data_IF_692676770750
#
_entry.id   IF_692676770750
#
_cell.length_a   1.000
_cell.length_b   1.000
_cell.length_c   1.000
_cell.angle_alpha   90.00
_cell.angle_beta   90.00
_cell.angle_gamma   90.00
#
_symmetry.space_group_name_H-M   'P 1'
#
loop_
_entity.id
_entity.type
_entity.pdbx_description
1 polymer ?
#
# COMPACT_ATOMS: atom_id res chain seq x y z
N UNK A 1 -15.73 7.24 30.83
CA UNK A 1 -14.77 7.78 31.95
C UNK A 1 -14.21 6.63 32.86
N UNK A 2 -12.62 6.91 32.76
CA UNK A 2 -12.06 5.61 33.25
C UNK A 2 -11.94 5.23 34.53
N UNK A 3 -13.16 5.44 35.22
CA UNK A 3 -14.07 4.36 36.15
C UNK A 3 -14.31 3.14 35.72
N UNK A 4 -14.64 3.40 34.49
CA UNK A 4 -15.34 2.09 33.92
C UNK A 4 -14.15 0.97 33.39
N UNK A 5 -12.64 1.00 33.00
CA UNK A 5 -12.05 0.60 33.15
C UNK A 5 -11.74 -0.49 33.60
N UNK A 6 -11.78 -1.93 32.94
CA UNK A 6 -11.42 -3.00 33.94
C UNK A 6 -10.14 -2.80 33.74
N UNK A 7 -9.29 -3.03 34.54
CA UNK A 7 -8.26 -3.97 35.22
C UNK A 7 -7.74 -5.68 34.26
N UNK A 8 -7.89 -5.20 32.80
CA UNK A 8 -6.93 -6.33 32.38
C UNK A 8 -5.63 -5.93 31.22
N UNK A 9 -4.76 -7.03 31.21
CA UNK A 9 -3.92 -6.99 30.57
C UNK A 9 -4.17 -7.29 29.20
N UNK A 10 -3.55 -7.08 28.09
CA UNK A 10 -4.49 -6.87 26.57
C UNK A 10 -2.96 -7.54 25.62
N UNK A 11 -3.16 -8.80 25.55
CA UNK A 11 -2.38 -9.63 24.15
C UNK A 11 -2.12 -8.08 22.99
N UNK A 12 -0.57 -8.13 22.72
CA UNK A 12 -0.58 -7.56 21.40
C UNK A 12 -0.16 -8.58 20.55
N UNK A 13 -1.15 -8.43 19.55
CA UNK A 13 -0.81 -9.67 17.95
C UNK A 13 0.83 -9.18 17.10
N UNK A 14 1.38 -10.47 17.17
CA UNK A 14 2.35 -11.09 16.20
C UNK A 14 1.91 -11.53 15.00
N UNK A 15 2.89 -11.81 14.17
CA UNK A 15 2.73 -12.41 12.79
C UNK A 15 2.93 -14.00 13.44
N UNK A 16 2.28 -14.72 12.35
CA UNK A 16 3.12 -16.25 12.83
C UNK A 16 4.62 -16.36 12.25
N UNK A 17 5.18 -17.40 13.08
CA UNK A 17 6.60 -17.29 12.91
C UNK A 17 6.93 -18.28 11.43
N UNK A 18 7.41 -17.48 10.68
CA UNK A 18 7.92 -17.89 9.06
C UNK A 18 9.52 -17.79 8.80
N UNK A 19 9.92 -18.54 7.55
CA UNK A 19 10.98 -19.31 7.37
C UNK A 19 11.49 -20.03 7.45
N UNK A 20 13.08 -20.53 7.41
CA UNK A 20 13.34 -21.55 7.13
C UNK A 20 14.09 -22.53 8.26
N UNK A 21 14.12 -21.42 9.08
CA UNK A 21 14.63 -22.44 11.16
C UNK A 21 13.72 -21.56 11.69
N UNK A 22 12.40 -22.78 11.61
CA UNK A 22 11.26 -21.94 12.67
C UNK A 22 11.65 -23.01 13.41
N UNK A 23 11.80 -22.81 14.93
CA UNK A 23 11.93 -23.42 15.63
C UNK A 23 11.04 -24.41 16.73
N UNK A 24 11.48 -25.65 17.15
CA UNK A 24 10.33 -26.61 16.74
C UNK A 24 9.60 -25.94 17.96
N UNK A 25 8.03 -26.30 18.21
CA UNK A 25 6.92 -25.47 18.98
C UNK A 25 6.62 -23.98 19.22
N UNK A 26 7.45 -23.17 18.22
CA UNK A 26 7.36 -21.67 18.07
C UNK A 26 6.04 -21.42 17.48
N UNK A 27 5.46 -22.69 16.25
CA UNK A 27 4.02 -22.15 15.94
C UNK A 27 3.00 -22.85 16.83
N UNK A 28 3.39 -23.44 17.83
CA UNK A 28 2.27 -23.85 19.09
C UNK A 28 2.11 -22.84 20.07
N UNK A 29 3.24 -22.47 20.84
CA UNK A 29 3.77 -20.83 21.44
C UNK A 29 3.06 -19.63 20.85
N UNK A 30 3.00 -19.59 19.09
CA UNK A 30 2.33 -18.85 18.94
C UNK A 30 1.07 -18.79 18.61
N UNK A 31 -0.06 -19.81 18.53
CA UNK A 31 -1.10 -20.34 18.47
C UNK A 31 -1.46 -19.85 20.15
N UNK A 32 -1.32 -20.48 21.02
CA UNK A 32 -1.58 -20.50 22.41
C UNK A 32 -1.56 -18.44 23.14
N UNK A 33 -1.24 -18.34 21.91
CA UNK A 33 -0.63 -16.53 22.78
C UNK A 33 -1.53 -15.78 21.46
N UNK A 34 -2.32 -16.21 20.98
CA UNK A 34 -3.23 -15.53 19.69
C UNK A 34 -4.72 -16.27 19.95
N UNK A 35 -4.66 -17.27 20.51
CA UNK A 35 -5.78 -17.57 21.60
C UNK A 35 -6.18 -16.52 22.47
N UNK A 36 -5.48 -16.35 23.27
CA UNK A 36 -5.52 -14.99 24.38
C UNK A 36 -5.39 -13.89 23.74
N UNK A 37 -5.01 -13.18 22.71
CA UNK A 37 -5.57 -12.00 22.17
C UNK A 37 -7.01 -12.19 21.22
N UNK A 38 -7.62 -13.36 20.28
CA UNK A 38 -8.71 -13.61 20.36
C UNK A 38 -9.79 -13.35 21.39
N UNK A 39 -9.35 -14.21 22.60
CA UNK A 39 -10.41 -13.80 23.46
C UNK A 39 -10.01 -12.36 24.27
N UNK A 40 -9.23 -11.68 24.35
CA UNK A 40 -9.46 -10.17 24.81
C UNK A 40 -10.13 -9.29 23.60
N UNK A 41 -10.41 -9.65 22.11
CA UNK A 41 -10.84 -8.85 21.64
C UNK A 41 -12.52 -9.41 21.12
N UNK A 42 -12.48 -10.50 21.62
CA UNK A 42 -13.92 -10.76 21.72
C UNK A 42 -14.54 -10.64 23.09
N UNK A 43 -13.67 -10.44 24.07
CA UNK A 43 -13.87 -9.92 25.43
C UNK A 43 -14.74 -8.27 25.21
N UNK A 44 -13.38 -7.67 24.35
CA UNK A 44 -13.59 -5.98 23.94
C UNK A 44 -15.06 -5.97 23.09
N UNK A 45 -15.33 -7.03 22.56
CA UNK A 45 -16.58 -7.15 21.94
C UNK A 45 -17.78 -6.99 22.47
N UNK A 46 -17.75 -7.96 24.14
CA UNK A 46 -18.68 -8.17 25.01
C UNK A 46 -19.07 -7.22 25.73
N UNK A 47 -18.07 -5.85 26.07
CA UNK A 47 -18.60 -5.18 26.57
C UNK A 47 -19.72 -4.62 26.04
N UNK A 48 -20.61 -3.52 27.26
CA UNK A 48 -21.52 -3.20 27.10
C UNK A 48 -21.32 -1.24 26.82
N UNK A 49 -22.49 -0.98 26.03
CA UNK A 49 -21.70 0.82 25.65
C UNK A 49 -20.77 1.32 25.87
N UNK A 50 -20.88 1.94 27.00
CA UNK A 50 -19.99 3.01 27.87
C UNK A 50 -19.04 2.52 29.01
N UNK A 51 -18.66 1.32 28.75
CA UNK A 51 -17.48 -0.14 29.58
C UNK A 51 -16.82 0.10 28.32
N UNK A 52 -17.45 -0.04 26.37
CA UNK A 52 -16.38 -0.42 25.66
C UNK A 52 -15.63 0.78 25.18
N UNK A 53 -16.50 2.13 25.18
CA UNK A 53 -16.11 3.19 24.82
C UNK A 53 -14.94 3.98 26.14
N UNK A 54 -15.05 3.71 27.16
CA UNK A 54 -14.39 3.89 28.31
C UNK A 54 -13.23 3.27 28.05
N UNK A 55 -12.96 1.51 27.97
CA UNK A 55 -11.90 1.23 27.27
C UNK A 55 -11.57 1.82 26.37
N UNK A 56 -11.99 1.79 25.14
CA UNK A 56 -11.13 2.36 23.71
C UNK A 56 -10.41 3.77 24.41
N UNK A 57 -10.95 4.30 25.23
CA UNK A 57 -10.31 5.66 25.15
C UNK A 57 -9.04 5.87 26.29
N UNK A 58 -9.01 5.26 27.76
CA UNK A 58 -8.61 5.03 28.78
C UNK A 58 -7.78 4.07 28.58
N UNK A 59 -8.02 2.73 28.31
CA UNK A 59 -7.09 1.54 28.24
C UNK A 59 -5.57 1.73 27.98
N UNK A 60 -5.10 1.67 28.52
CA UNK A 60 -3.16 2.03 27.82
C UNK A 60 -3.08 1.23 26.62
N UNK A 61 -3.09 -0.24 26.69
CA UNK A 61 -3.07 -1.34 25.76
C UNK A 61 -4.04 -1.58 24.69
N UNK A 62 -5.65 -0.62 24.43
CA UNK A 62 -6.36 -1.27 24.41
C UNK A 62 -6.59 -1.25 22.59
N UNK A 63 -6.06 0.00 22.40
CA UNK A 63 -5.78 0.72 21.14
C UNK A 63 -4.55 0.17 20.30
N UNK A 64 -3.50 0.25 21.25
CA UNK A 64 -2.45 -0.64 20.79
C UNK A 64 -2.52 -2.18 20.55
N UNK A 65 -3.59 -3.14 20.95
CA UNK A 65 -4.10 -4.17 20.71
C UNK A 65 -4.65 -4.19 19.14
N UNK A 66 -5.30 -3.22 19.63
CA UNK A 66 -5.97 -3.06 17.61
C UNK A 66 -4.86 -2.99 16.37
N UNK A 67 -4.19 -1.94 16.76
CA UNK A 67 -3.43 -1.30 15.80
C UNK A 67 -2.13 -2.75 15.27
N UNK A 68 -1.80 -3.26 16.67
CA UNK A 68 -0.82 -4.12 16.09
C UNK A 68 -0.99 -5.50 15.37
N UNK A 69 -2.61 -5.74 15.52
CA UNK A 69 -2.86 -6.72 14.05
C UNK A 69 -3.05 -6.30 12.57
N UNK A 70 -3.49 -4.92 12.61
CA UNK A 70 -3.47 -4.19 11.28
C UNK A 70 -1.85 -3.65 10.74
N UNK A 71 -1.02 -3.67 11.92
CA UNK A 71 0.01 -3.29 10.96
C UNK A 71 1.07 -4.58 10.95
N UNK A 72 0.72 -5.77 11.77
CA UNK A 72 1.34 -7.03 11.62
C UNK A 72 0.49 -8.02 10.68
N UNK A 73 -0.52 -7.57 9.86
CA UNK A 73 -1.70 -8.51 9.07
C UNK A 73 -0.56 -8.90 7.56
N UNK A 74 -0.84 -10.03 7.50
CA UNK A 74 -0.23 -10.85 5.92
C UNK A 74 -1.26 -10.02 4.91
N UNK A 75 0.04 -8.99 4.30
CA UNK A 75 -0.49 -8.52 3.13
C UNK A 75 -1.57 -9.15 1.90
N UNK A 76 -1.73 -8.88 1.01
CA UNK A 76 -2.54 -9.19 0.04
C UNK A 76 -2.06 -10.17 -1.40
N UNK A 77 -0.70 -10.15 -1.44
CA UNK A 77 0.18 -10.29 -2.20
C UNK A 77 1.33 -11.43 -1.59
N UNK A 78 1.36 -11.51 -0.15
CA UNK A 78 1.96 -12.73 0.43
C UNK A 78 0.82 -13.94 0.58
N UNK A 79 1.43 -15.24 0.32
CA UNK A 79 0.66 -16.13 0.35
C UNK A 79 0.12 -16.55 1.67
N UNK A 80 -0.76 -17.35 1.16
CA UNK A 80 -1.43 -18.04 2.93
C UNK A 80 -0.37 -18.97 3.54
N UNK A 81 -0.77 -18.93 4.68
CA UNK A 81 0.15 -19.74 5.85
C UNK A 81 0.05 -20.84 5.23
N UNK A 82 0.98 -22.09 5.19
CA UNK A 82 0.55 -23.31 5.29
C UNK A 82 -0.25 -24.30 5.82
N UNK A 83 -0.18 -23.79 7.38
CA UNK A 83 -0.76 -24.47 8.44
C UNK A 83 -2.26 -24.16 8.40
N UNK A 84 -3.13 -25.40 8.35
CA UNK A 84 -4.60 -24.75 8.82
C UNK A 84 -5.35 -23.97 9.71
N UNK A 85 -5.00 -24.56 11.01
CA UNK A 85 -5.18 -24.02 12.20
C UNK A 85 -4.59 -23.15 12.38
N UNK A 86 -3.28 -22.28 11.91
CA UNK A 86 -2.91 -21.20 11.97
C UNK A 86 -3.87 -19.90 10.93
N UNK A 87 -3.99 -20.40 9.54
CA UNK A 87 -5.08 -19.74 8.88
C UNK A 87 -6.07 -19.50 9.63
N UNK A 88 -7.21 -20.73 10.43
CA UNK A 88 -8.24 -20.61 11.08
C UNK A 88 -8.33 -19.54 12.37
N UNK A 89 -7.02 -19.59 12.73
CA UNK A 89 -7.10 -18.93 14.02
C UNK A 89 -6.93 -17.31 13.25
N UNK A 90 -5.97 -17.01 12.30
CA UNK A 90 -5.59 -16.26 11.85
C UNK A 90 -6.97 -14.74 11.33
N UNK A 91 -7.80 -15.99 10.16
CA UNK A 91 -9.15 -15.29 9.70
C UNK A 91 -10.00 -15.03 10.95
N UNK A 92 -10.48 -16.00 12.08
CA UNK A 92 -11.25 -15.76 13.47
C UNK A 92 -10.75 -14.13 13.86
N UNK A 93 -9.64 -13.90 14.11
CA UNK A 93 -8.40 -12.47 14.68
C UNK A 93 -9.12 -11.69 13.88
N UNK A 94 -8.61 -12.07 12.60
CA UNK A 94 -8.78 -10.98 11.87
C UNK A 94 -10.52 -10.05 11.42
N UNK A 95 -11.44 -11.13 11.70
CA UNK A 95 -12.79 -11.29 11.32
C UNK A 95 -13.30 -10.56 12.65
N UNK A 96 -12.90 -10.92 13.92
CA UNK A 96 -13.25 -9.81 15.20
C UNK A 96 -12.41 -8.32 15.23
N UNK A 97 -11.12 -8.37 15.06
CA UNK A 97 -11.01 -6.77 14.58
C UNK A 97 -11.79 -5.87 14.08
N UNK A 98 -12.22 -6.35 12.81
CA UNK A 98 -13.32 -5.25 12.03
C UNK A 98 -14.05 -5.45 12.22
N UNK A 99 -14.87 -5.95 13.32
CA UNK A 99 -16.01 -5.98 13.86
C UNK A 99 -15.88 -4.98 15.22
N UNK A 100 -14.65 -5.20 15.71
CA UNK A 100 -14.22 -3.42 16.48
C UNK A 100 -14.10 -2.40 15.75
N UNK A 101 -13.79 -2.33 14.77
CA UNK A 101 -13.27 -1.21 13.70
C UNK A 101 -14.83 -0.62 13.47
N UNK A 102 -15.59 -1.80 12.92
CA UNK A 102 -17.06 -1.05 12.74
C UNK A 102 -18.24 -0.55 13.80
N UNK A 103 -17.93 -0.78 14.97
CA UNK A 103 -18.77 -0.57 16.76
C UNK A 103 -17.83 0.97 16.51
N UNK A 104 -16.40 1.20 16.40
CA UNK A 104 -16.11 2.18 16.43
C UNK A 104 -16.77 3.35 15.53
N UNK A 105 -16.92 3.22 14.33
CA UNK A 105 -18.02 3.94 13.20
C UNK A 105 -19.31 3.93 13.92
N UNK A 106 -19.92 3.56 14.52
CA UNK A 106 -21.50 3.31 14.91
C UNK A 106 -21.57 4.12 15.94
N UNK A 107 -22.07 5.18 15.41
CA UNK A 107 -22.24 6.36 16.92
C UNK A 107 -24.14 6.27 17.74
N UNK A 108 -24.65 5.25 17.12
CA UNK A 108 -26.22 4.55 17.91
C UNK A 108 -25.72 3.68 17.62
N UNK A 109 -25.79 2.83 18.93
CA UNK A 109 -25.91 0.72 19.01
C UNK A 109 -27.26 0.64 19.77
N UNK A 110 -27.83 1.49 20.24
CA UNK A 110 -29.29 1.34 20.47
C UNK A 110 -30.26 2.60 20.68
N UNK A 111 -31.81 3.03 21.13
CA UNK A 111 -32.27 4.04 21.43
C UNK A 111 -31.90 4.62 23.31
N UNK A 112 -30.72 4.47 23.74
CA UNK A 112 -30.58 4.42 25.29
C UNK A 112 -28.81 4.41 25.40
N UNK A 113 -28.30 4.27 24.12
CA UNK A 113 -26.83 3.77 24.38
C UNK A 113 -26.34 4.33 22.69
N UNK A 114 -26.09 5.84 22.85
CA UNK A 114 -25.59 6.62 21.69
C UNK A 114 -24.91 7.80 21.71
N UNK A 115 -24.21 8.26 20.78
CA UNK A 115 -23.67 9.70 21.21
C UNK A 115 -24.26 10.33 19.83
N UNK A 116 -23.94 11.72 20.08
CA UNK A 116 -24.06 12.97 18.57
C UNK A 116 -23.01 12.49 18.07
N UNK A 117 -23.35 12.48 16.59
CA UNK A 117 -22.25 12.62 15.23
C UNK A 117 -21.13 13.59 15.32
N UNK A 118 -21.74 14.69 16.28
CA UNK A 118 -20.12 15.46 16.42
C UNK A 118 -19.52 15.15 17.48
N UNK A 119 -20.12 15.10 18.50
CA UNK A 119 -19.19 14.40 19.31
C UNK A 119 -17.74 13.09 19.05
N UNK A 120 -18.74 11.92 18.33
CA UNK A 120 -18.09 11.22 17.69
C UNK A 120 -17.02 11.85 17.41
N UNK A 121 -17.32 12.74 16.27
CA UNK A 121 -16.06 13.14 15.15
C UNK A 121 -15.03 13.64 16.06
N UNK A 122 -15.26 14.56 16.98
CA UNK A 122 -14.27 15.07 17.55
C UNK A 122 -13.27 13.87 18.63
N UNK A 123 -14.00 13.18 19.29
CA UNK A 123 -13.74 12.11 19.86
C UNK A 123 -12.94 10.87 19.42
N UNK A 124 -13.06 10.73 17.82
CA UNK A 124 -12.30 9.94 17.26
C UNK A 124 -11.39 10.30 16.56
N UNK A 125 -11.17 11.63 16.36
CA UNK A 125 -9.94 12.65 15.95
C UNK A 125 -8.70 12.58 16.75
N UNK A 126 -9.16 13.73 18.22
CA UNK A 126 -8.80 14.09 18.64
C UNK A 126 -8.22 13.05 19.82
N UNK A 127 -8.50 12.10 19.98
CA UNK A 127 -8.06 10.61 20.62
C UNK A 127 -6.89 9.38 19.77
N UNK A 128 -7.06 9.91 17.91
CA UNK A 128 -6.33 9.34 17.43
C UNK A 128 -6.99 7.83 17.29
N UNK A 129 -8.36 7.91 17.67
CA UNK A 129 -8.34 6.08 16.91
C UNK A 129 -8.61 5.53 16.26
N UNK A 130 -9.14 6.98 15.01
CA UNK A 130 -8.52 7.04 13.81
C UNK A 130 -7.90 7.72 13.15
N UNK A 131 -6.49 7.33 12.55
CA UNK A 131 -5.54 8.26 11.82
C UNK A 131 -5.65 7.42 10.64
N UNK A 132 -4.54 8.62 9.08
CA UNK A 132 -4.69 8.20 7.99
C UNK A 132 -3.75 6.72 8.05
N UNK A 133 -2.99 6.26 8.36
CA UNK A 133 -1.94 5.20 8.88
C UNK A 133 -3.08 3.94 9.14
N UNK A 134 -3.93 3.66 10.37
CA UNK A 134 -5.38 3.07 10.18
C UNK A 134 -6.10 2.78 9.41
N UNK A 135 -6.57 3.87 9.09
CA UNK A 135 -7.43 4.06 7.55
C UNK A 135 -6.92 3.18 6.33
N UNK A 136 -5.58 3.26 5.81
CA UNK A 136 -4.55 2.65 5.19
C UNK A 136 -4.86 1.29 5.56
N UNK A 137 -4.01 0.67 6.75
CA UNK A 137 -4.20 -0.36 7.00
C UNK A 137 -5.12 -1.48 7.17
N UNK A 138 -6.68 -0.48 7.33
CA UNK A 138 -7.67 -1.44 7.27
C UNK A 138 -8.07 -1.76 5.80
N UNK A 139 -7.68 -0.59 4.88
CA UNK A 139 -7.93 -0.94 3.19
C UNK A 139 -6.68 -2.23 2.88
N UNK A 140 -5.61 -2.38 3.44
CA UNK A 140 -4.81 -3.24 3.08
C UNK A 140 -5.27 -4.14 3.38
N UNK A 141 -5.79 -5.04 4.75
CA UNK A 141 -5.66 -5.86 5.40
C UNK A 141 -7.47 -6.30 4.95
N UNK A 142 -8.29 -5.72 4.47
CA UNK A 142 -9.77 -5.84 4.30
C UNK A 142 -10.40 -5.29 3.17
N UNK A 143 -9.64 -4.83 2.27
CA UNK A 143 -10.15 -3.62 1.50
C UNK A 143 -10.52 -4.68 -0.31
N UNK A 144 -9.84 -6.24 -0.18
CA UNK A 144 -9.68 -7.44 -1.22
C UNK A 144 -10.80 -7.80 -1.38
N UNK A 145 -11.30 -8.49 -0.40
CA UNK A 145 -12.05 -9.53 0.31
C UNK A 145 -13.47 -8.67 0.69
N UNK A 146 -13.33 -7.90 1.65
CA UNK A 146 -14.20 -7.03 1.79
C UNK A 146 -14.75 -5.24 1.83
N UNK A 147 -14.18 -5.21 0.82
CA UNK A 147 -14.20 -4.12 0.23
C UNK A 147 -15.43 -2.93 0.25
N UNK A 148 -16.58 -3.38 -0.01
CA UNK A 148 -17.80 -3.19 0.04
C UNK A 148 -18.42 -2.10 1.72
N UNK A 149 -17.71 -3.45 2.60
CA UNK A 149 -17.94 -3.04 4.31
C UNK A 149 -16.98 -2.05 4.43
N UNK A 150 -15.44 -2.28 4.46
CA UNK A 150 -14.30 -1.05 4.22
C UNK A 150 -14.84 0.29 4.17
N UNK A 151 -15.07 0.09 2.81
CA UNK A 151 -15.78 1.38 2.03
C UNK A 151 -17.16 1.76 3.00
N UNK A 152 -17.91 1.40 3.34
CA UNK A 152 -18.89 2.24 4.54
C UNK A 152 -18.01 2.40 5.87
N UNK A 153 -17.10 2.00 6.02
CA UNK A 153 -15.88 2.60 7.59
C UNK A 153 -15.83 3.52 7.14
N UNK A 154 -14.90 3.98 5.68
CA UNK A 154 -14.27 5.41 5.59
C UNK A 154 -15.44 5.90 4.88
N UNK A 155 -16.20 5.96 4.48
CA UNK A 155 -17.50 6.68 4.20
C UNK A 155 -18.10 7.38 5.72
N UNK A 156 -18.18 6.55 6.38
CA UNK A 156 -18.22 7.06 7.76
C UNK A 156 -16.99 8.00 8.38
N UNK A 157 -15.98 7.37 8.29
CA UNK A 157 -14.85 8.31 9.13
C UNK A 157 -14.71 9.32 8.55
N UNK A 158 -15.07 9.63 7.13
CA UNK A 158 -14.61 10.86 6.38
C UNK A 158 -15.63 11.79 6.40
N UNK A 159 -16.95 11.28 6.45
CA UNK A 159 -18.62 11.59 6.07
C UNK A 159 -18.57 12.41 8.14
N UNK A 160 -17.99 11.57 9.50
CA UNK A 160 -18.52 12.22 10.25
C UNK A 160 -17.08 13.63 10.89
N UNK A 161 -16.15 12.66 10.08
CA UNK A 161 -15.07 13.99 10.42
C UNK A 161 -14.27 14.73 9.12
N UNK A 162 -14.52 15.55 8.57
CA UNK A 162 -13.83 16.52 6.88
C UNK A 162 -12.63 16.29 7.52
N UNK A 163 -11.63 17.09 8.24
CA UNK A 163 -10.36 16.99 8.77
C UNK A 163 -9.76 15.97 7.99
N UNK A 164 -10.06 14.53 8.14
CA UNK A 164 -8.99 13.55 7.96
C UNK A 164 -9.01 14.23 6.63
N UNK A 165 -9.59 14.29 5.36
CA UNK A 165 -9.50 14.29 4.21
C UNK A 165 -8.07 15.25 3.96
N UNK A 166 -7.82 16.55 4.60
CA UNK A 166 -6.50 16.97 4.80
C UNK A 166 -5.83 16.37 5.40
N UNK A 167 -5.52 15.51 6.28
CA UNK A 167 -4.42 14.62 6.62
C UNK A 167 -4.15 13.67 5.53
N UNK A 168 -4.91 13.00 4.65
CA UNK A 168 -4.98 12.50 4.04
C UNK A 168 -4.36 12.54 2.82
N UNK A 169 -4.45 14.25 2.37
CA UNK A 169 -3.86 14.99 1.14
C UNK A 169 -2.70 15.16 1.74
N UNK A 170 -1.99 14.97 2.72
CA UNK A 170 -0.29 15.25 3.72
C UNK A 170 -0.19 13.96 3.68
N UNK A 171 -0.66 12.81 3.98
CA UNK A 171 -0.13 11.73 3.34
C UNK A 171 0.34 11.24 2.06
N UNK A 172 -0.57 10.90 1.27
CA UNK A 172 -0.30 10.93 -0.14
C UNK A 172 1.07 12.01 -0.82
N UNK A 173 0.68 13.30 -0.19
CA UNK A 173 1.94 13.96 -0.72
C UNK A 173 3.54 13.51 -0.03
N UNK A 174 3.31 13.08 1.05
CA UNK A 174 4.37 12.39 1.66
C UNK A 174 5.23 10.88 0.74
N UNK A 175 3.76 10.64 0.56
CA UNK A 175 3.61 9.09 -0.21
C UNK A 175 4.75 9.50 -1.74
N UNK A 176 4.20 10.74 -2.19
CA UNK A 176 4.94 11.53 -3.73
C UNK A 176 5.97 11.66 -3.23
N UNK A 177 6.22 11.86 -2.28
CA UNK A 177 8.23 11.84 -2.17
C UNK A 177 8.93 11.53 -1.74
N UNK A 178 8.37 9.86 -1.24
CA UNK A 178 8.73 8.93 -1.04
C UNK A 178 8.50 7.74 -2.00
N UNK A 179 7.95 8.21 -2.89
CA UNK A 179 8.31 7.45 -4.52
C UNK A 179 9.25 8.11 -5.01
N UNK A 180 9.51 9.79 -5.24
CA UNK A 180 10.81 10.07 -6.02
C UNK A 180 11.90 10.23 -5.25
N UNK A 181 11.93 9.94 -3.76
CA UNK A 181 13.32 9.55 -3.21
C UNK A 181 13.82 8.22 -3.97
N UNK A 182 12.96 7.19 -3.51
CA UNK A 182 12.94 5.63 -4.74
C UNK A 182 13.79 6.05 -5.64
N UNK A 183 12.91 6.84 -6.62
CA UNK A 183 13.66 7.17 -8.00
C UNK A 183 14.95 7.31 -7.85
N UNK A 184 15.65 8.56 -7.04
CA UNK A 184 16.58 8.86 -6.68
C UNK A 184 17.54 7.70 -6.44
N UNK A 185 17.10 6.78 -5.55
CA UNK A 185 18.04 5.74 -5.45
C UNK A 185 18.45 4.90 -6.42
N UNK A 186 17.89 4.36 -7.39
CA UNK A 186 17.82 3.61 -8.23
C UNK A 186 18.64 4.69 -9.81
N UNK A 187 18.35 5.74 -10.18
CA UNK A 187 18.33 6.71 -10.76
C UNK A 187 19.46 7.46 -10.50
N UNK A 188 20.71 7.71 -10.58
CA UNK A 188 21.48 9.38 -9.75
C UNK A 188 20.99 10.41 -10.90
N UNK A 189 20.81 10.16 -12.71
CA UNK A 189 20.74 11.12 -13.20
C UNK A 189 19.33 11.81 -13.46
N UNK A 190 18.26 11.37 -12.58
CA UNK A 190 17.01 11.94 -12.27
C UNK A 190 17.43 13.24 -12.00
N UNK A 191 16.88 14.08 -12.46
CA UNK A 191 16.41 16.03 -12.44
C UNK A 191 15.15 15.78 -11.55
N UNK A 192 15.03 16.11 -10.47
CA UNK A 192 14.66 16.51 -10.04
C UNK A 192 13.77 17.61 -10.03
N UNK A 193 13.06 18.45 -9.80
CA UNK A 193 12.45 20.22 -9.62
C UNK A 193 12.97 20.52 -8.66
N UNK A 194 13.41 19.51 -7.39
CA UNK A 194 13.94 19.57 -6.10
C UNK A 194 14.53 18.51 -5.67
N UNK A 195 15.36 18.83 -4.38
CA UNK A 195 15.70 17.85 -3.29
C UNK A 195 14.13 17.16 -2.61
N UNK A 196 14.04 15.65 -2.27
CA UNK A 196 12.63 15.11 -1.85
C UNK A 196 12.56 16.02 -0.13
N UNK A 197 11.06 16.26 -0.33
CA UNK A 197 10.87 17.02 0.85
C UNK A 197 10.17 16.39 2.01
N UNK A 198 10.97 15.40 2.03
CA UNK A 198 10.55 14.31 3.80
C UNK A 198 11.27 14.99 4.86
N UNK A 199 9.75 14.88 5.70
CA UNK A 199 10.10 15.43 6.92
C UNK A 199 11.51 13.99 7.59
N UNK A 200 11.85 14.70 8.54
CA UNK A 200 12.64 13.70 9.86
C UNK A 200 11.61 12.91 10.43
N UNK A 201 10.42 12.75 10.36
CA UNK A 201 9.64 11.92 10.88
C UNK A 201 8.03 12.49 10.41
N UNK A 202 7.63 11.78 9.45
CA UNK A 202 6.12 11.82 9.70
C UNK A 202 5.45 11.38 11.00
N UNK A 203 4.64 12.43 11.79
CA UNK A 203 4.30 11.76 12.77
C UNK A 203 2.91 10.66 12.73
N UNK A 204 3.56 9.52 12.46
CA UNK A 204 2.61 8.21 12.27
C UNK A 204 2.65 7.35 10.97
N UNK A 205 3.98 7.79 10.56
CA UNK A 205 4.74 6.95 9.86
C UNK A 205 6.51 6.63 10.72
N UNK A 206 6.80 5.86 11.44
CA UNK A 206 7.66 5.61 12.57
C UNK A 206 8.86 4.99 11.78
N UNK A 207 8.79 4.98 10.49
CA UNK A 207 9.61 3.84 9.88
C UNK A 207 10.41 4.48 8.56
N UNK A 208 10.33 6.12 7.61
CA UNK A 208 10.84 6.64 7.38
C UNK A 208 11.63 7.40 7.77
N UNK A 209 13.03 6.72 8.05
CA UNK A 209 13.92 7.78 8.32
C UNK A 209 14.73 8.36 6.92
N UNK A 210 15.19 9.43 6.96
CA UNK A 210 15.73 9.98 5.79
C UNK A 210 17.29 9.56 6.08
N UNK A 211 17.69 8.75 4.74
CA UNK A 211 19.23 8.48 5.17
C UNK A 211 19.85 9.32 5.57
N UNK A 212 21.06 9.37 6.07
CA UNK A 212 21.76 10.47 6.54
C UNK A 212 22.33 10.56 5.01
N UNK A 213 22.72 12.18 5.54
CA UNK A 213 23.56 13.21 4.10
C UNK A 213 24.57 12.76 4.08
N UNK A 214 25.76 11.54 4.44
CA UNK A 214 26.83 11.12 3.85
C UNK A 214 26.77 11.43 2.58
N UNK A 215 27.72 12.32 2.21
CA UNK A 215 28.54 12.37 0.69
C UNK A 215 29.49 11.22 0.53
N UNK A 216 28.97 10.03 1.02
CA UNK A 216 29.91 8.81 0.95
C UNK A 216 28.91 7.96 -0.04
N UNK A 217 29.87 7.23 -1.42
CA UNK A 217 29.16 6.66 -2.32
C UNK A 217 29.07 5.30 -1.50
N UNK A 218 27.50 5.18 -0.71
CA UNK A 218 27.05 3.71 -0.78
C UNK A 218 26.34 3.38 -1.86
N UNK A 219 27.47 2.30 -2.12
CA UNK A 219 27.12 1.15 -3.69
C UNK A 219 25.71 0.76 -3.12
N UNK A 220 24.42 0.77 -3.24
CA UNK A 220 23.01 0.07 -3.41
C UNK A 220 23.48 -1.12 -3.10
N UNK A 221 22.82 -1.93 -1.93
CA UNK A 221 22.84 -3.21 -1.70
C UNK A 221 21.73 -4.12 -2.68
N UNK A 222 21.39 -5.35 -2.48
CA UNK A 222 20.74 -6.21 -2.67
C UNK A 222 20.18 -5.98 -1.32
N UNK A 223 20.23 -6.16 -0.09
CA UNK A 223 19.55 -5.47 0.95
C UNK A 223 18.17 -4.14 0.65
N UNK A 224 19.38 -3.35 0.70
CA UNK A 224 18.56 -1.81 0.67
C UNK A 224 17.30 -2.04 -0.82
N UNK A 225 18.20 -2.19 -1.95
CA UNK A 225 16.93 -2.70 -2.84
C UNK A 225 15.68 -3.30 -2.75
N UNK A 226 16.15 -4.65 -1.89
CA UNK A 226 14.75 -5.17 -1.67
C UNK A 226 13.88 -4.85 -0.50
N UNK A 227 14.70 -3.85 0.13
CA UNK A 227 13.44 -3.30 1.30
C UNK A 227 12.69 -2.13 0.12
N UNK A 228 13.66 -1.18 -0.64
CA UNK A 228 13.12 -0.35 -1.43
C UNK A 228 11.89 -1.02 -2.33
N UNK A 229 11.97 -1.66 -2.71
CA UNK A 229 10.83 -2.66 -3.76
C UNK A 229 9.88 -3.01 -2.79
N UNK A 230 9.72 -3.74 -1.42
CA UNK A 230 8.97 -4.37 -0.56
C UNK A 230 8.09 -2.99 -0.14
N UNK A 231 9.21 -1.78 0.37
CA UNK A 231 8.33 -0.55 1.06
C UNK A 231 7.59 -0.06 -0.53
N UNK A 232 8.03 -0.12 -1.68
CA UNK A 232 7.54 0.56 -2.76
C UNK A 232 6.09 -0.37 -3.03
N UNK A 233 5.91 -1.63 -3.10
CA UNK A 233 4.90 -2.58 -3.58
C UNK A 233 3.84 -2.35 -2.31
N UNK A 234 4.29 -2.01 -1.12
CA UNK A 234 3.12 -1.88 0.30
C UNK A 234 2.07 -0.88 0.18
N UNK A 235 3.45 0.07 -0.36
CA UNK A 235 2.70 1.61 -0.58
C UNK A 235 1.99 1.63 -1.68
N UNK A 236 2.09 0.84 -3.02
CA UNK A 236 1.41 1.53 -4.70
C UNK A 236 0.12 0.51 -4.00
N UNK A 237 0.29 -0.90 -3.30
CA UNK A 237 -1.45 -1.65 -3.16
C UNK A 237 -1.88 -0.97 -2.28
N UNK A 238 -1.53 -0.43 -1.23
CA UNK A 238 -2.69 0.27 -0.52
C UNK A 238 -3.15 1.34 -1.20
N UNK A 239 -2.44 2.44 -1.81
CA UNK A 239 -2.98 3.46 -2.43
C UNK A 239 -3.90 2.92 -3.47
N UNK A 240 -3.71 1.90 -4.47
CA UNK A 240 -4.74 1.03 -5.07
C UNK A 240 -5.84 0.70 -4.21
N UNK A 241 -6.10 -0.04 -3.38
CA UNK A 241 -6.71 -0.83 -2.67
C UNK A 241 -7.77 0.76 -2.21
N UNK A 242 -7.17 1.64 -1.37
CA UNK A 242 -7.64 2.50 -0.70
C UNK A 242 -8.62 3.60 -2.12
N UNK A 243 -7.99 3.45 -3.30
CA UNK A 243 -8.62 4.34 -4.51
C UNK A 243 -9.85 3.27 -4.63
N UNK A 244 -9.80 2.39 -4.68
CA UNK A 244 -10.51 1.09 -5.07
C UNK A 244 -11.81 0.69 -4.26
N UNK A 245 -11.64 0.93 -2.10
CA UNK A 245 -12.85 0.66 -1.91
C UNK A 245 -13.19 2.14 -1.47
N UNK A 246 -12.53 3.17 -1.78
CA UNK A 246 -13.29 4.89 -1.76
C UNK A 246 -12.66 5.40 -2.87
N UNK A 247 -13.88 5.40 -3.56
CA UNK A 247 -13.48 6.25 -4.69
C UNK A 247 -13.09 7.80 -4.73
N UNK A 248 -14.46 8.08 -3.62
CA UNK A 248 -14.52 9.59 -2.94
C UNK A 248 -12.66 10.41 -2.72
N UNK A 249 -11.60 9.44 -2.98
CA UNK A 249 -10.54 9.59 -2.46
C UNK A 249 -9.81 10.05 -3.59
N UNK A 250 -10.34 9.57 -4.92
CA UNK A 250 -9.83 10.65 -5.73
C UNK A 250 -9.45 12.48 -6.05
N UNK A 251 -10.50 13.27 -5.76
CA UNK A 251 -10.07 14.23 -5.63
C UNK A 251 -9.01 14.92 -4.53
N UNK A 252 -8.94 14.12 -3.56
CA UNK A 252 -7.37 13.72 -2.59
C UNK A 252 -6.05 13.81 -3.71
N UNK A 253 -5.87 12.66 -4.01
CA UNK A 253 -4.84 12.28 -5.05
C UNK A 253 -4.82 13.45 -6.33
N UNK A 254 -5.87 14.17 -6.70
CA UNK A 254 -5.91 15.27 -7.69
C UNK A 254 -5.04 16.25 -7.02
N UNK A 255 -5.28 16.83 -5.31
CA UNK A 255 -5.34 18.04 -4.65
C UNK A 255 -3.38 17.84 -4.76
N UNK A 256 -2.89 16.65 -4.77
CA UNK A 256 -1.50 16.23 -4.63
C UNK A 256 -0.54 16.36 -5.87
N UNK A 257 -1.24 16.53 -6.62
CA UNK A 257 -0.65 15.90 -8.05
C UNK A 257 -0.20 14.67 -8.23
N UNK A 258 -0.87 13.81 -8.11
CA UNK A 258 -0.07 12.33 -7.55
C UNK A 258 -0.32 11.92 -9.43
N UNK A 259 -1.34 12.25 -9.87
CA UNK A 259 -1.52 11.09 -11.48
C UNK A 259 -1.79 12.34 -12.56
N UNK A 260 -3.04 13.12 -12.22
CA UNK A 260 -3.53 13.95 -13.25
C UNK A 260 -3.05 15.61 -12.59
N UNK A 261 -3.17 16.69 -13.39
CA UNK A 261 -3.38 17.83 -13.45
C UNK A 261 -5.05 18.13 -13.09
N UNK A 262 -5.44 18.87 -12.72
CA UNK A 262 -7.13 19.58 -12.51
C UNK A 262 -7.13 20.04 -13.94
N UNK A 263 -6.52 20.48 -14.97
CA UNK A 263 -7.30 21.35 -16.28
C UNK A 263 -6.30 20.34 -17.92
N UNK A 264 -5.83 19.57 -17.61
CA UNK A 264 -4.96 18.96 -19.01
C UNK A 264 -5.72 17.41 -19.36
N UNK A 265 -6.01 17.72 -20.50
CA UNK A 265 -6.70 16.63 -21.60
C UNK A 265 -5.19 15.82 -21.71
N UNK A 266 -5.61 14.40 -22.00
CA UNK A 266 -5.01 13.17 -21.49
C UNK A 266 -3.39 14.01 -22.83
N UNK A 267 -2.80 13.62 -22.60
CA UNK A 267 -1.14 13.90 -23.15
C UNK A 267 -1.20 12.69 -23.60
N UNK A 268 -0.17 12.54 -24.31
CA UNK A 268 0.68 11.45 -25.14
C UNK A 268 1.19 9.89 -24.24
N UNK A 269 1.69 10.59 -23.79
CA UNK A 269 2.45 9.91 -22.46
C UNK A 269 1.10 9.16 -21.98
N UNK A 270 0.19 9.74 -21.50
CA UNK A 270 -0.98 8.85 -20.81
C UNK A 270 -1.38 7.66 -21.71
N UNK A 271 -1.44 7.76 -23.27
CA UNK A 271 -1.89 7.14 -24.27
C UNK A 271 -0.82 5.55 -24.14
N UNK A 272 0.49 5.84 -24.17
CA UNK A 272 1.38 4.87 -24.37
C UNK A 272 1.12 3.62 -23.07
N UNK A 273 0.78 4.45 -21.69
CA UNK A 273 0.43 3.72 -20.62
C UNK A 273 -0.70 2.61 -21.01
N UNK A 274 -1.26 3.36 -21.47
CA UNK A 274 -2.91 2.69 -21.64
C UNK A 274 -2.59 1.74 -22.92
N UNK A 275 -1.57 1.84 -23.80
CA UNK A 275 -1.32 0.82 -24.77
C UNK A 275 -0.43 -0.61 -24.72
N UNK A 276 0.67 0.37 -22.85
CA UNK A 276 1.40 -1.38 -22.83
C UNK A 276 0.51 -2.73 -22.28
N UNK A 277 -0.83 -2.12 -22.23
CA UNK A 277 -1.94 -3.53 -22.14
C UNK A 277 -2.08 -4.44 -22.92
N UNK A 278 -1.99 -3.81 -24.26
CA UNK A 278 -2.56 -4.83 -25.27
C UNK A 278 -1.52 -5.62 -25.79
N UNK A 279 -0.28 -5.91 -25.27
CA UNK A 279 0.57 -7.20 -25.19
C UNK A 279 0.73 -8.06 -24.36
N UNK A 280 0.18 -9.21 -23.88
CA UNK A 280 0.26 -10.25 -23.13
C UNK A 280 1.69 -10.79 -23.28
N UNK A 281 1.91 -10.79 -21.56
CA UNK A 281 3.56 -11.27 -21.18
C UNK A 281 3.55 -12.71 -21.71
N UNK A 282 3.78 -13.20 -22.66
CA UNK A 282 3.96 -14.52 -23.30
C UNK A 282 5.67 -15.21 -22.56
N UNK A 283 5.35 -15.69 -21.23
CA UNK A 283 6.67 -16.55 -21.03
C UNK A 283 7.11 -17.55 -21.89
N UNK A 284 8.05 -17.79 -22.59
CA UNK A 284 8.40 -18.89 -22.93
C UNK A 284 8.85 -20.08 -22.59
N UNK A 285 8.56 -21.18 -22.88
CA UNK A 285 9.03 -22.15 -21.71
C UNK A 285 9.83 -23.12 -23.08
N UNK A 286 11.00 -22.82 -23.02
CA UNK A 286 11.81 -23.94 -24.18
C UNK A 286 12.50 -25.01 -23.26
N UNK A 287 11.98 -25.91 -23.75
CA UNK A 287 12.83 -27.59 -24.24
C UNK A 287 12.15 -28.42 -24.77
N UNK A 288 12.78 -28.78 -26.19
CA UNK A 288 12.47 -29.89 -26.74
C UNK A 288 12.95 -30.08 -28.32
N UNK A 289 14.19 -29.72 -28.89
CA UNK A 289 14.86 -30.10 -29.72
C UNK A 289 15.15 -31.77 -30.15
N UNK A 290 14.83 -32.36 -31.48
CA UNK A 290 16.27 -31.96 -32.31
C UNK A 290 15.78 -31.85 -33.97
N UNK A 291 16.83 -30.91 -34.80
CA UNK A 291 17.27 -30.74 -35.53
C UNK A 291 16.85 -31.32 -37.34
N UNK A 292 16.53 -30.07 -37.91
CA UNK A 292 17.24 -29.88 -39.15
C UNK A 292 18.20 -28.86 -39.75
N UNK A 293 18.91 -28.41 -40.41
CA UNK A 293 19.01 -27.17 -41.22
C UNK A 293 19.32 -27.68 -42.35
N UNK A 294 19.15 -26.76 -43.84
CA UNK A 294 20.20 -26.08 -43.93
C UNK A 294 19.68 -24.48 -44.82
N UNK A 295 20.44 -23.10 -44.17
CA UNK A 295 20.78 -22.15 -45.06
C UNK A 295 20.14 -21.60 -46.16
N UNK A 296 19.98 -20.58 -46.08
CA UNK A 296 20.31 -19.18 -46.36
C UNK A 296 19.39 -17.87 -46.02
N UNK A 297 20.72 -17.02 -46.17
CA UNK A 297 20.01 -15.53 -46.02
C UNK A 297 18.84 -14.82 -45.65
N UNK A 298 18.36 -13.43 -45.19
CA UNK A 298 19.45 -12.59 -44.34
C UNK A 298 18.33 -11.52 -44.09
N UNK A 299 18.26 -11.37 -42.54
CA UNK A 299 17.74 -10.03 -42.50
C UNK A 299 16.63 -9.64 -41.49
N UNK A 300 16.05 -10.39 -40.40
CA UNK A 300 15.10 -10.02 -39.94
C UNK A 300 15.07 -10.23 -38.30
N UNK A 301 15.60 -8.76 -37.54
CA UNK A 301 16.34 -9.47 -36.01
C UNK A 301 16.76 -7.82 -35.25
N UNK A 302 16.42 -6.18 -36.13
CA UNK A 302 16.82 -4.99 -35.96
C UNK A 302 15.91 -4.05 -35.64
N UNK A 303 14.47 -4.46 -35.98
CA UNK A 303 13.57 -3.33 -36.00
C UNK A 303 12.90 -3.06 -34.97
N UNK A 304 12.57 -3.64 -33.39
CA UNK A 304 11.61 -3.46 -32.49
C UNK A 304 12.46 -2.62 -31.64
N UNK A 305 13.50 -2.26 -31.55
CA UNK A 305 14.24 -1.48 -31.31
C UNK A 305 14.47 0.19 -31.51
N UNK A 306 14.10 0.00 -32.82
CA UNK A 306 14.20 1.16 -33.51
C UNK A 306 13.40 2.34 -33.43
N UNK A 307 11.86 1.85 -33.00
CA UNK A 307 10.60 2.27 -33.27
C UNK A 307 10.55 3.23 -32.04
N UNK A 308 11.12 2.98 -30.72
CA UNK A 308 11.23 3.48 -29.52
C UNK A 308 12.09 5.05 -29.73
N UNK A 309 13.58 5.18 -30.64
CA UNK A 309 14.05 5.91 -30.80
C UNK A 309 13.82 7.04 -31.70
N UNK A 310 13.20 7.01 -32.56
CA UNK A 310 12.55 7.82 -33.75
C UNK A 310 11.79 8.64 -34.01
N UNK A 311 10.93 8.45 -33.17
CA UNK A 311 9.93 9.76 -33.01
C UNK A 311 9.58 11.03 -31.72
N UNK A 312 11.29 11.09 -31.58
CA UNK A 312 11.82 11.83 -30.62
C UNK A 312 12.89 12.70 -31.31
N UNK A 313 11.86 13.84 -31.53
CA UNK A 313 12.73 15.40 -32.53
C UNK A 313 11.80 16.36 -32.63
N UNK A 314 11.56 17.18 -31.12
CA UNK A 314 10.82 18.01 -30.86
C UNK A 314 9.97 18.01 -29.93
N UNK A 315 10.17 18.85 -28.73
CA UNK A 315 11.07 19.47 -27.91
C UNK A 315 11.35 18.63 -26.59
N UNK A 316 12.15 17.52 -26.45
CA UNK A 316 12.06 16.89 -25.00
C UNK A 316 11.89 18.09 -23.85
N UNK A 317 12.33 18.73 -23.91
CA UNK A 317 12.47 20.21 -22.53
C UNK A 317 11.11 20.62 -22.10
N UNK A 318 9.44 20.32 -22.71
CA UNK A 318 8.44 20.84 -22.12
C UNK A 318 7.95 19.42 -21.70
N UNK A 319 8.43 18.07 -21.99
CA UNK A 319 7.63 16.88 -21.52
C UNK A 319 8.12 16.34 -19.92
N UNK A 320 9.56 16.89 -20.08
CA UNK A 320 10.24 16.45 -18.75
C UNK A 320 10.01 17.68 -17.55
N UNK A 321 9.25 18.63 -18.13
CA UNK A 321 8.77 19.78 -16.72
C UNK A 321 7.73 19.21 -15.94
N UNK A 322 6.61 18.29 -15.92
CA UNK A 322 5.07 18.19 -15.35
C UNK A 322 5.09 16.95 -15.23
N UNK A 323 5.99 15.83 -15.12
CA UNK A 323 5.62 14.19 -14.88
C UNK A 323 5.79 14.29 -13.52
N UNK A 324 4.22 13.46 -13.62
CA UNK A 324 3.44 13.17 -12.61
C UNK A 324 4.44 11.86 -11.40
N UNK A 325 4.29 11.92 -10.13
CA UNK A 325 5.11 10.79 -9.55
C UNK A 325 4.65 9.08 -9.99
N UNK A 326 3.04 9.12 -10.28
CA UNK A 326 3.23 8.00 -10.83
C UNK A 326 3.95 7.17 -11.92
N UNK A 327 3.82 8.34 -12.95
CA UNK A 327 4.15 8.29 -14.40
C UNK A 327 5.96 8.53 -14.36
N UNK A 328 6.37 9.46 -13.44
CA UNK A 328 8.31 9.61 -13.04
C UNK A 328 8.66 8.11 -13.07
N UNK A 329 7.67 7.37 -11.73
CA UNK A 329 8.06 6.31 -10.99
C UNK A 329 7.73 4.94 -12.06
N UNK A 330 6.91 4.97 -12.76
CA UNK A 330 7.11 4.09 -14.06
C UNK A 330 8.07 4.02 -14.97
N UNK A 331 8.24 5.39 -15.64
CA UNK A 331 8.90 5.27 -16.44
C UNK A 331 10.72 5.34 -16.44
N UNK A 332 11.11 5.82 -15.22
CA UNK A 332 12.31 6.37 -14.10
C UNK A 332 12.86 5.74 -13.34
N UNK A 333 11.82 4.51 -12.31
CA UNK A 333 12.10 3.81 -11.52
C UNK A 333 12.12 2.96 -11.77
N UNK A 334 10.90 1.94 -12.47
CA UNK A 334 10.42 0.56 -12.70
C UNK A 334 11.96 0.08 -13.28
N UNK A 335 12.21 0.67 -14.79
CA UNK A 335 13.20 -0.02 -15.50
C UNK A 335 14.88 -0.30 -14.57
N UNK A 336 15.16 0.75 -13.59
CA UNK A 336 16.31 0.81 -13.46
C UNK A 336 16.46 -0.15 -12.06
N UNK A 337 14.95 -0.10 -11.39
CA UNK A 337 14.41 -1.37 -10.13
C UNK A 337 15.23 -2.85 -10.49
N UNK A 338 14.76 -3.18 -12.25
CA UNK A 338 15.27 -4.39 -12.65
C UNK A 338 16.65 -4.48 -12.86
N UNK A 339 17.28 -3.57 -13.88
CA UNK A 339 18.90 -3.40 -13.85
C UNK A 339 19.38 -3.26 -12.73
N UNK A 340 19.53 -2.72 -11.45
CA UNK A 340 19.81 -3.04 -10.05
C UNK A 340 19.67 -4.27 -9.20
N UNK A 341 18.42 -4.79 -9.78
CA UNK A 341 18.53 -6.47 -9.08
C UNK A 341 19.37 -7.45 -9.80
N UNK A 342 19.33 -7.21 -11.33
CA UNK A 342 20.63 -7.89 -12.02
C UNK A 342 21.55 -7.48 -11.64
N UNK A 343 22.16 -6.26 -10.91
CA UNK A 343 23.61 -5.62 -10.66
C UNK A 343 23.95 -6.70 -9.21
N UNK A 344 23.17 -6.34 -8.44
CA UNK A 344 23.60 -6.36 -7.05
C UNK A 344 22.69 -7.92 -6.58
N UNK A 345 21.93 -8.78 -7.03
CA UNK A 345 21.40 -9.90 -6.75
C UNK A 345 21.87 -10.86 -7.54
N UNK A 346 21.78 -12.35 -6.69
CA UNK A 346 22.33 -13.40 -7.35
C UNK A 346 20.90 -14.52 -8.11
N UNK A 347 20.87 -14.23 -9.37
CA UNK A 347 19.61 -14.74 -10.23
C UNK A 347 19.27 -16.34 -10.01
N UNK A 348 20.01 -17.13 -9.20
CA UNK A 348 20.01 -18.52 -8.71
C UNK A 348 19.12 -18.35 -7.62
N UNK A 349 19.27 -17.34 -6.47
CA UNK A 349 18.79 -17.43 -5.45
C UNK A 349 16.91 -17.33 -5.59
N UNK A 350 16.48 -17.46 -4.53
CA UNK A 350 14.75 -17.79 -4.92
C UNK A 350 14.47 -16.46 -4.51
N UNK A 351 15.33 -15.66 -3.68
CA UNK A 351 14.87 -14.21 -3.36
C UNK A 351 15.19 -13.52 -4.15
N UNK A 352 16.19 -13.25 -5.45
CA UNK A 352 15.94 -12.80 -6.43
C UNK A 352 14.70 -12.91 -7.15
N UNK A 353 14.26 -13.75 -7.51
CA UNK A 353 12.78 -14.69 -7.91
C UNK A 353 11.73 -13.89 -7.28
N UNK A 354 11.78 -13.39 -5.85
CA UNK A 354 11.04 -13.62 -5.43
C UNK A 354 10.65 -11.38 -5.33
N UNK A 355 12.22 -11.14 -5.67
CA UNK A 355 12.07 -9.59 -5.82
C UNK A 355 11.69 -9.28 -7.00
N UNK A 356 11.88 -9.99 -8.08
CA UNK A 356 11.84 -9.70 -9.57
C UNK A 356 10.00 -9.92 -9.60
N UNK A 357 9.61 -10.61 -8.80
CA UNK A 357 8.18 -10.91 -9.05
C UNK A 357 7.33 -9.40 -8.49
N UNK A 358 7.91 -9.12 -7.08
CA UNK A 358 7.33 -7.78 -6.22
C UNK A 358 7.12 -7.16 -7.45
N UNK A 359 8.54 -6.51 -8.07
CA UNK A 359 8.51 -4.84 -9.34
C UNK A 359 7.88 -5.71 -9.90
N UNK A 360 7.30 -6.84 -10.75
CA UNK A 360 6.64 -7.13 -11.65
C UNK A 360 5.07 -6.53 -11.31
N UNK A 361 5.25 -6.75 -9.31
CA UNK A 361 3.30 -6.89 -8.99
C UNK A 361 3.42 -4.96 -9.06
N UNK A 362 4.39 -4.49 -8.30
CA UNK A 362 4.06 -2.50 -8.53
C UNK A 362 3.98 -2.28 -9.63
N UNK A 363 4.90 -2.49 -10.91
CA UNK A 363 4.22 -2.36 -12.12
C UNK A 363 2.81 -1.92 -12.61
N UNK A 364 2.02 -3.34 -11.98
CA UNK A 364 1.14 -4.01 -12.32
C UNK A 364 -0.15 -2.86 -11.06
N UNK A 365 0.13 -2.29 -9.79
CA UNK A 365 -0.36 -1.62 -8.98
C UNK A 365 -0.49 -0.25 -9.30
N UNK A 366 0.72 0.35 -9.83
CA UNK A 366 0.97 1.71 -10.14
C UNK A 366 0.10 1.73 -11.79
N UNK A 367 -0.25 0.98 -12.62
CA UNK A 367 -1.20 0.93 -13.78
C UNK A 367 -2.79 1.22 -13.05
N UNK A 368 -2.76 -0.08 -11.92
CA UNK A 368 -4.31 0.51 -11.38
C UNK A 368 -4.38 1.37 -10.77
N UNK A 369 -3.62 1.93 -10.06
CA UNK A 369 -4.04 3.01 -9.29
C UNK A 369 -4.38 4.41 -10.88
N UNK A 370 -3.58 4.44 -11.78
CA UNK A 370 -3.70 4.67 -12.91
C UNK A 370 -5.04 5.12 -13.27
N UNK A 371 -5.59 3.67 -13.69
CA UNK A 371 -6.84 3.47 -14.06
C UNK A 371 -8.10 3.84 -13.34
N UNK A 372 -7.98 3.50 -11.75
CA UNK A 372 -8.56 3.52 -11.10
C UNK A 372 -9.47 5.39 -11.14
N UNK A 373 -7.91 6.17 -10.97
CA UNK A 373 -8.50 7.84 -11.24
C UNK A 373 -8.98 8.32 -12.42
N UNK A 374 -8.54 7.72 -13.15
CA UNK A 374 -9.12 7.82 -14.71
C UNK A 374 -10.64 7.49 -14.61
N UNK A 375 -11.29 6.32 -14.03
CA UNK A 375 -12.23 5.62 -13.91
C UNK A 375 -13.33 6.91 -13.33
N UNK A 376 -12.72 7.32 -12.53
CA UNK A 376 -13.35 8.26 -11.67
C UNK A 376 -13.79 9.71 -12.72
N UNK A 377 -12.69 9.73 -13.23
CA UNK A 377 -12.79 11.46 -14.10
C UNK A 377 -13.92 11.38 -15.11
N UNK A 378 -13.92 10.09 -15.73
CA UNK A 378 -14.88 9.36 -16.72
C UNK A 378 -16.20 9.30 -16.36
N UNK A 379 -16.52 9.02 -15.08
CA UNK A 379 -17.47 8.72 -14.55
C UNK A 379 -18.18 10.49 -14.38
N UNK A 380 -17.23 11.01 -13.85
CA UNK A 380 -17.38 12.73 -13.38
C UNK A 380 -18.07 13.40 -15.10
N UNK A 381 -16.89 13.09 -15.92
CA UNK A 381 -17.60 13.70 -17.27
C UNK A 381 -19.00 13.30 -17.55
N UNK A 382 -19.24 11.88 -17.65
CA UNK A 382 -21.17 11.46 -18.08
C UNK A 382 -21.67 12.03 -16.79
N UNK A 383 -21.65 12.10 -15.70
CA UNK A 383 -22.34 12.47 -15.03
C UNK A 383 -22.19 14.00 -14.43
N UNK A 384 -21.74 14.90 -15.41
CA UNK A 384 -21.67 16.49 -15.27
C UNK A 384 -21.64 16.96 -14.25
N UNK A 385 -20.50 16.43 -13.54
CA UNK A 385 -19.93 17.31 -12.44
C UNK A 385 -18.57 17.86 -12.37
#
# INVERSE_FOLDING_TARGET
DPYWVEKREMTIYERPPSGSTIVLGAVDTWKARMEGYLEDVKWLLSLEYHRFWSTILYHSQCMDALVSFLQEATPPYIPPHESRDVQTLYEDIRRHVLIVFSRLVTNKESKTQWMTKEFMADLLYDKFIFTIPIVWDLCLTYGVDNGRHVGRVLDCVFGLQPRYEGDAVAAVAFVKEAFKYIILQVNKDYDSEGPPNLPETFKGFSEIRRPSNSKAADKLTFGVLKDLVVHLLDTSMTLRIFLEVYPKSVPIFRKTNFVIRSETTICGSHKELLRAEIKPATRCVAVGCPTIAPTVQSSEGFAEVRVVYTMFVLPYKWVQLETRVIVQLYEYGIPLLYEKLEETGDQTSVTYTEIEAHIDTVRAELIDIFREILAAYKSAIFSGE
#
